data_IF_802626011095
#
_entry.id   IF_802626011095
#
_cell.length_a   1.000
_cell.length_b   1.000
_cell.length_c   1.000
_cell.angle_alpha   90.00
_cell.angle_beta   90.00
_cell.angle_gamma   90.00
#
_symmetry.space_group_name_H-M   'P 1'
#
loop_
_entity.id
_entity.type
_entity.pdbx_description
1 polymer ?
#
# COMPACT_ATOMS: atom_id res chain seq x y z
N UNK A 1 -25.83 -32.51 57.07
CA UNK A 1 -26.61 -31.90 56.04
C UNK A 1 -25.90 -30.82 55.32
N UNK A 2 -26.67 -30.43 54.20
CA UNK A 2 -25.90 -29.48 53.00
C UNK A 2 -23.88 -29.53 53.01
N UNK A 3 -23.30 -30.29 52.31
CA UNK A 3 -22.30 -29.80 52.07
C UNK A 3 -22.44 -28.53 50.68
N UNK A 4 -21.39 -27.67 50.74
CA UNK A 4 -21.18 -26.54 49.57
C UNK A 4 -20.03 -27.22 48.43
N UNK A 5 -20.27 -27.03 47.40
CA UNK A 5 -19.30 -27.17 46.11
C UNK A 5 -18.42 -25.98 45.40
N UNK A 6 -17.79 -26.02 45.39
CA UNK A 6 -16.91 -25.51 44.38
C UNK A 6 -17.24 -25.31 42.25
N UNK A 7 -17.62 -23.76 42.12
CA UNK A 7 -18.56 -23.81 40.60
C UNK A 7 -17.00 -22.98 40.26
N UNK A 8 -15.84 -23.91 39.23
CA UNK A 8 -15.31 -22.80 38.46
C UNK A 8 -16.15 -22.05 37.16
N UNK A 9 -15.22 -21.16 36.68
CA UNK A 9 -16.04 -20.81 35.46
C UNK A 9 -15.63 -21.21 34.36
N UNK A 10 -16.91 -21.52 33.54
CA UNK A 10 -17.00 -22.59 31.94
C UNK A 10 -16.42 -21.41 31.06
N UNK A 11 -15.60 -22.87 30.31
CA UNK A 11 -14.88 -22.30 28.67
C UNK A 11 -16.24 -21.88 27.71
N UNK A 12 -16.39 -21.03 27.32
CA UNK A 12 -17.47 -20.84 26.05
C UNK A 12 -16.50 -20.84 24.72
N UNK A 13 -16.53 -21.82 23.81
CA UNK A 13 -16.50 -22.22 22.55
C UNK A 13 -17.40 -21.99 21.79
N UNK A 14 -17.97 -20.80 21.20
CA UNK A 14 -18.52 -20.72 19.86
C UNK A 14 -17.32 -21.40 18.64
N UNK A 15 -17.44 -22.21 17.84
CA UNK A 15 -17.38 -22.63 16.51
C UNK A 15 -18.21 -22.02 15.28
N UNK A 16 -17.66 -21.03 14.54
CA UNK A 16 -18.14 -20.61 13.54
C UNK A 16 -18.21 -21.60 12.30
N UNK A 17 -19.22 -22.48 11.98
CA UNK A 17 -19.44 -23.26 10.90
C UNK A 17 -20.25 -22.57 9.93
N UNK A 18 -19.61 -22.33 8.96
CA UNK A 18 -19.61 -21.88 7.37
C UNK A 18 -20.25 -23.38 6.92
N UNK A 19 -21.64 -23.06 6.70
CA UNK A 19 -22.09 -24.30 6.02
C UNK A 19 -22.91 -23.68 4.77
N UNK A 20 -23.02 -24.92 3.60
CA UNK A 20 -22.98 -25.05 2.28
C UNK A 20 -24.37 -24.48 1.68
N UNK A 21 -24.54 -23.26 0.86
CA UNK A 21 -25.72 -22.68 0.67
C UNK A 21 -26.31 -23.83 -0.98
N UNK A 22 -27.45 -24.11 -1.30
CA UNK A 22 -27.96 -24.89 -2.48
C UNK A 22 -28.43 -23.68 -3.31
N UNK A 23 -28.28 -24.12 -4.77
CA UNK A 23 -28.55 -23.34 -5.81
C UNK A 23 -30.35 -22.94 -5.92
N UNK A 24 -31.30 -22.11 -5.97
CA UNK A 24 -32.15 -21.28 -6.81
C UNK A 24 -31.92 -20.57 -6.90
N UNK A 25 -32.69 -19.53 -7.74
CA UNK A 25 -32.54 -18.40 -8.35
C UNK A 25 -34.09 -17.72 -9.45
N UNK A 26 -34.68 -16.55 -9.55
CA UNK A 26 -35.18 -15.92 -10.25
C UNK A 26 -34.89 -14.31 -10.02
N UNK A 27 -35.22 -13.82 -10.83
CA UNK A 27 -34.64 -12.23 -11.21
C UNK A 27 -36.05 -11.72 -10.43
N UNK A 28 -35.51 -10.17 -10.22
CA UNK A 28 -36.53 -9.31 -10.16
C UNK A 28 -35.50 -7.66 -11.06
N UNK A 29 -36.71 -6.93 -12.19
CA UNK A 29 -35.59 -6.25 -12.34
C UNK A 29 -35.40 -4.69 -11.58
N UNK A 30 -34.46 -4.06 -11.31
CA UNK A 30 -34.35 -2.76 -10.55
C UNK A 30 -33.88 -1.74 -11.86
N UNK A 31 -34.06 -0.99 -12.38
CA UNK A 31 -33.70 0.10 -13.52
C UNK A 31 -32.74 0.82 -12.81
N UNK A 32 -31.55 0.66 -12.98
CA UNK A 32 -30.61 1.47 -12.81
C UNK A 32 -30.30 3.11 -14.18
N UNK A 33 -29.98 3.94 -13.17
CA UNK A 33 -29.97 5.11 -14.24
C UNK A 33 -28.11 5.20 -14.91
N UNK A 34 -28.45 4.86 -16.09
CA UNK A 34 -26.63 4.95 -17.15
C UNK A 34 -25.82 6.05 -16.65
N UNK A 35 -24.79 5.62 -15.81
CA UNK A 35 -23.52 6.62 -15.87
C UNK A 35 -22.77 6.41 -17.37
N UNK A 36 -22.82 7.29 -17.89
CA UNK A 36 -21.86 7.27 -19.65
C UNK A 36 -20.61 6.82 -19.78
N UNK A 37 -19.65 5.89 -18.95
CA UNK A 37 -18.45 5.65 -18.70
C UNK A 37 -17.85 5.71 -20.29
N UNK A 38 -17.46 7.16 -20.41
CA UNK A 38 -16.78 7.33 -21.51
C UNK A 38 -14.89 7.27 -21.73
N UNK A 39 -14.16 6.20 -21.78
CA UNK A 39 -13.02 5.78 -22.23
C UNK A 39 -12.77 6.45 -23.26
N UNK A 40 -11.40 7.13 -23.19
CA UNK A 40 -11.04 8.00 -24.70
C UNK A 40 -9.18 7.28 -24.81
N UNK A 41 -8.76 6.74 -25.43
CA UNK A 41 -8.11 5.56 -25.57
C UNK A 41 -6.86 6.41 -26.00
N UNK A 42 -5.74 7.00 -25.37
CA UNK A 42 -5.13 7.76 -26.56
C UNK A 42 -3.88 6.62 -25.65
N UNK A 43 -3.00 5.74 -26.79
CA UNK A 43 -2.24 4.44 -26.62
C UNK A 43 -0.42 5.33 -26.66
N UNK A 44 -0.03 5.11 -25.44
CA UNK A 44 1.23 5.16 -26.17
C UNK A 44 2.47 3.84 -25.36
N UNK A 45 2.16 2.85 -26.06
CA UNK A 45 3.11 1.31 -25.42
C UNK A 45 4.72 1.73 -25.86
N UNK A 46 5.31 2.17 -24.86
CA UNK A 46 6.58 1.87 -24.80
C UNK A 46 7.32 0.49 -24.48
N UNK A 47 7.27 -0.37 -25.38
CA UNK A 47 8.07 -1.96 -25.16
C UNK A 47 9.41 -1.40 -24.74
N UNK A 48 9.59 -2.03 -23.47
CA UNK A 48 11.10 -1.50 -23.19
C UNK A 48 11.35 -3.44 -23.09
N UNK A 49 12.68 -3.74 -24.20
CA UNK A 49 13.40 -5.20 -23.93
C UNK A 49 14.29 -5.45 -23.82
N UNK A 50 14.07 -6.04 -23.18
CA UNK A 50 15.40 -6.06 -22.29
C UNK A 50 16.46 -7.05 -22.71
N UNK A 51 17.80 -6.45 -23.14
CA UNK A 51 18.71 -7.54 -23.86
C UNK A 51 19.92 -7.62 -22.81
N UNK A 52 19.53 -9.34 -22.59
CA UNK A 52 20.90 -9.48 -22.18
C UNK A 52 22.33 -10.05 -22.36
N UNK A 53 23.04 -8.51 -22.44
CA UNK A 53 24.69 -9.45 -23.21
C UNK A 53 24.92 -10.19 -22.54
N UNK A 54 25.27 -11.35 -23.21
CA UNK A 54 25.91 -12.43 -22.90
C UNK A 54 27.16 -11.84 -24.09
N UNK A 55 28.71 -11.75 -22.68
CA UNK A 55 30.14 -12.10 -23.66
C UNK A 55 30.48 -12.92 -23.53
N UNK A 56 31.28 -13.52 -25.16
CA UNK A 56 32.31 -14.63 -24.88
C UNK A 56 33.61 -13.66 -25.73
N UNK A 57 34.42 -13.69 -25.41
CA UNK A 57 35.92 -13.47 -26.52
C UNK A 57 36.29 -14.52 -27.25
N UNK A 58 37.13 -14.70 -28.15
CA UNK A 58 37.62 -15.37 -28.96
C UNK A 58 38.72 -14.07 -29.81
N UNK A 59 40.12 -14.89 -30.22
CA UNK A 59 40.63 -14.35 -30.73
C UNK A 59 41.73 -15.36 -32.42
N UNK A 60 41.39 -15.26 -33.02
CA UNK A 60 42.09 -15.26 -35.03
C UNK A 60 41.69 -15.06 -35.71
N UNK A 61 42.25 -13.94 -36.37
CA UNK A 61 43.99 -13.94 -37.36
C UNK A 61 43.37 -14.46 -38.55
N UNK A 62 43.74 -14.12 -39.96
CA UNK A 62 44.03 -14.16 -41.14
C UNK A 62 42.96 -14.43 -42.07
N UNK A 63 42.84 -14.29 -43.03
CA UNK A 63 43.56 -13.11 -44.01
C UNK A 63 43.51 -12.73 -45.33
N UNK A 64 43.84 -12.19 -46.02
CA UNK A 64 43.15 -11.66 -47.98
C UNK A 64 42.01 -11.65 -48.56
N UNK A 65 41.70 -11.30 -49.49
CA UNK A 65 42.41 -10.31 -50.63
C UNK A 65 41.28 -9.71 -50.97
N UNK A 66 41.92 -8.55 -52.25
CA UNK A 66 41.12 -7.85 -52.78
C UNK A 66 41.08 -7.65 -53.79
N UNK A 67 39.81 -6.79 -54.90
CA UNK A 67 40.43 -5.87 -54.92
C UNK A 67 38.88 -4.74 -55.30
N UNK A 68 39.27 -3.46 -54.90
CA UNK A 68 38.50 -2.50 -55.85
C UNK A 68 37.67 -2.73 -56.35
N UNK A 69 36.91 -0.85 -56.61
CA UNK A 69 36.69 -0.15 -57.66
C UNK A 69 36.31 1.16 -57.31
N UNK A 70 36.79 2.42 -58.01
CA UNK A 70 37.10 3.56 -57.90
C UNK A 70 35.53 4.60 -58.28
N UNK A 71 35.00 5.48 -57.99
CA UNK A 71 35.81 6.62 -57.97
C UNK A 71 35.13 7.88 -57.36
N UNK A 72 35.76 8.77 -56.27
CA UNK A 72 35.20 10.78 -56.38
C UNK A 72 34.25 10.75 -55.67
N UNK A 73 34.60 11.97 -54.89
CA UNK A 73 33.76 13.27 -54.73
C UNK A 73 34.68 14.04 -55.21
N UNK A 74 34.04 15.67 -55.53
CA UNK A 74 34.10 16.60 -55.16
C UNK A 74 32.44 17.09 -54.82
N UNK A 75 32.15 18.12 -53.72
CA UNK A 75 32.72 19.49 -53.10
C UNK A 75 32.29 20.56 -52.79
N UNK A 76 32.04 21.19 -51.41
CA UNK A 76 32.07 22.16 -51.18
C UNK A 76 30.92 23.42 -51.20
N UNK A 77 30.52 24.00 -49.84
CA UNK A 77 29.63 25.19 -49.64
C UNK A 77 30.10 26.72 -50.44
N UNK A 78 29.90 27.72 -50.00
CA UNK A 78 28.62 28.46 -49.42
C UNK A 78 28.13 29.62 -49.57
N UNK A 79 27.53 30.13 -48.92
CA UNK A 79 27.20 31.57 -48.49
C UNK A 79 26.12 32.37 -49.24
N UNK A 80 25.07 33.01 -48.78
CA UNK A 80 24.33 33.93 -49.82
C UNK A 80 23.45 34.97 -48.85
N UNK A 81 23.20 36.29 -48.48
CA UNK A 81 22.17 37.27 -47.54
C UNK A 81 21.37 38.10 -48.92
N UNK A 82 20.54 38.62 -47.81
CA UNK A 82 20.19 40.10 -48.19
C UNK A 82 18.83 40.47 -48.72
N UNK A 83 17.76 40.72 -47.88
CA UNK A 83 16.70 42.09 -47.63
C UNK A 83 15.61 42.25 -48.49
N UNK A 84 14.95 42.96 -48.06
CA UNK A 84 13.37 43.52 -48.59
C UNK A 84 12.94 42.79 -49.71
N UNK A 85 11.21 43.08 -49.69
CA UNK A 85 10.47 44.22 -48.84
C UNK A 85 9.25 44.75 -49.05
N UNK A 86 8.37 44.83 -48.32
CA UNK A 86 6.96 45.77 -48.36
C UNK A 86 5.47 44.96 -48.92
N UNK A 87 4.75 44.85 -48.55
CA UNK A 87 3.42 43.89 -49.15
C UNK A 87 2.01 44.26 -47.72
N UNK A 88 1.45 45.21 -47.89
CA UNK A 88 0.17 45.92 -46.69
C UNK A 88 -0.62 44.73 -47.32
N UNK A 89 -1.85 44.14 -46.10
CA UNK A 89 -2.36 45.58 -45.41
C UNK A 89 -2.73 44.56 -44.06
N UNK A 90 -3.36 45.81 -43.03
CA UNK A 90 -4.02 45.51 -41.87
C UNK A 90 -5.70 45.35 -42.18
N UNK A 91 -5.98 44.40 -40.60
CA UNK A 91 -7.44 44.99 -39.58
C UNK A 91 -7.15 44.60 -38.22
N UNK A 92 -7.03 45.83 -37.53
CA UNK A 92 -7.82 45.24 -36.53
C UNK A 92 -8.45 44.56 -35.46
N UNK A 93 -9.36 44.25 -34.91
CA UNK A 93 -8.63 44.32 -33.42
C UNK A 93 -9.22 43.37 -32.30
N UNK A 94 -9.59 43.14 -30.95
CA UNK A 94 -10.27 42.96 -29.48
C UNK A 94 -10.06 41.84 -29.04
N UNK A 95 -9.59 41.57 -27.96
CA UNK A 95 -9.99 40.41 -26.53
C UNK A 95 -10.91 41.25 -25.99
N UNK A 96 -11.63 40.11 -25.47
CA UNK A 96 -12.79 40.49 -24.57
C UNK A 96 -11.96 40.43 -23.25
N UNK A 97 -12.54 41.17 -21.88
CA UNK A 97 -11.99 41.22 -20.58
C UNK A 97 -13.60 40.61 -19.94
N UNK A 98 -13.53 40.76 -18.34
CA UNK A 98 -14.38 39.93 -17.84
C UNK A 98 -15.40 40.84 -17.34
N UNK A 99 -16.58 40.58 -17.28
CA UNK A 99 -17.71 41.80 -16.60
C UNK A 99 -17.46 42.02 -15.10
N UNK A 100 -17.61 43.53 -14.49
CA UNK A 100 -17.06 44.09 -13.52
C UNK A 100 -19.04 43.88 -12.62
N UNK A 101 -19.43 43.92 -11.45
CA UNK A 101 -20.33 43.92 -10.64
C UNK A 101 -20.91 45.38 -10.78
N UNK A 102 -22.20 45.62 -10.55
CA UNK A 102 -22.96 46.44 -10.23
C UNK A 102 -23.74 46.16 -8.10
N UNK A 103 -24.21 47.44 -7.93
CA UNK A 103 -24.72 47.64 -6.90
C UNK A 103 -25.53 48.81 -6.86
N UNK A 104 -26.56 48.59 -5.89
CA UNK A 104 -27.62 49.67 -4.94
C UNK A 104 -28.31 50.61 -5.98
N UNK A 105 -29.72 50.69 -5.21
CA UNK A 105 -30.34 50.80 -4.11
C UNK A 105 -31.79 50.05 -4.34
N UNK A 106 -32.52 50.03 -3.24
CA UNK A 106 -32.79 50.45 -1.45
C UNK A 106 -33.89 50.33 -1.10
N UNK A 107 -34.08 50.19 0.20
CA UNK A 107 -35.38 50.85 0.90
C UNK A 107 -36.70 49.89 1.28
N UNK A 108 -37.20 50.01 2.43
CA UNK A 108 -38.30 49.70 2.79
C UNK A 108 -38.43 48.11 3.81
N UNK A 109 -38.42 48.20 4.88
CA UNK A 109 -39.38 48.92 5.91
C UNK A 109 -40.98 48.41 6.25
N UNK A 110 -41.10 48.92 7.82
CA UNK A 110 -42.50 48.23 8.26
C UNK A 110 -42.07 46.82 8.46
N UNK A 111 -42.45 46.19 9.96
CA UNK A 111 -42.98 46.40 11.47
C UNK A 111 -44.00 45.78 11.91
N UNK A 112 -43.90 44.89 13.25
CA UNK A 112 -44.57 44.83 14.13
C UNK A 112 -43.88 44.24 15.46
N UNK A 113 -44.70 44.69 16.46
CA UNK A 113 -44.33 44.50 17.95
C UNK A 113 -45.18 43.46 18.90
N UNK A 114 -45.24 42.54 19.42
CA UNK A 114 -44.70 42.65 21.14
C UNK A 114 -44.87 41.51 21.88
N UNK A 115 -44.19 40.71 23.12
CA UNK A 115 -43.48 41.52 24.04
C UNK A 115 -42.17 40.40 24.03
N UNK A 116 -41.20 40.78 25.00
CA UNK A 116 -40.91 41.57 26.84
C UNK A 116 -41.60 40.12 27.58
N UNK A 117 -40.62 39.88 28.47
CA UNK A 117 -39.53 40.56 29.06
C UNK A 117 -38.87 40.25 30.14
N UNK A 118 -37.62 40.74 30.98
CA UNK A 118 -36.91 40.48 31.92
C UNK A 118 -35.50 41.18 32.10
N UNK A 119 -35.53 41.98 32.89
CA UNK A 119 -34.33 42.59 33.71
C UNK A 119 -33.76 41.48 34.22
N UNK A 120 -31.85 41.87 34.92
CA UNK A 120 -30.79 42.90 34.57
C UNK A 120 -29.80 42.67 35.27
N UNK A 121 -28.85 42.98 35.78
CA UNK A 121 -27.88 43.55 34.85
C UNK A 121 -26.17 43.62 34.10
N UNK A 122 -25.77 44.24 33.77
CA UNK A 122 -23.78 44.13 33.21
C UNK A 122 -23.30 44.80 34.42
N UNK A 123 -21.84 44.50 34.79
CA UNK A 123 -20.76 45.33 34.73
C UNK A 123 -19.78 44.63 33.52
N UNK A 124 -18.87 46.01 33.45
CA UNK A 124 -17.86 46.25 32.62
C UNK A 124 -16.73 46.98 33.25
N UNK A 125 -15.67 46.58 33.03
CA UNK A 125 -14.34 47.48 33.29
C UNK A 125 -13.09 47.07 32.52
N UNK A 126 -12.26 47.71 31.59
CA UNK A 126 -11.33 47.42 30.40
C UNK A 126 -9.85 47.08 31.75
N UNK A 127 -9.53 46.58 30.74
CA UNK A 127 -7.88 46.01 31.50
C UNK A 127 -6.28 47.22 31.37
N UNK A 128 -5.43 46.67 32.03
CA UNK A 128 -4.09 47.74 32.61
C UNK A 128 -3.30 46.44 32.72
N UNK A 129 -1.53 46.98 33.12
CA UNK A 129 -0.31 45.63 32.84
C UNK A 129 0.65 45.78 33.46
N UNK A 130 1.31 45.02 32.97
CA UNK A 130 3.05 44.25 33.34
C UNK A 130 2.94 43.58 34.43
N UNK A 131 3.68 42.20 34.49
CA UNK A 131 5.43 42.26 34.61
C UNK A 131 5.87 40.62 34.40
N UNK A 132 6.74 40.72 34.20
CA UNK A 132 7.22 39.09 34.51
C UNK A 132 8.16 38.67 35.46
N UNK A 133 8.03 37.23 35.92
CA UNK A 133 9.75 37.24 36.46
C UNK A 133 9.80 35.50 35.39
N UNK A 134 10.78 34.87 35.06
CA UNK A 134 11.17 34.04 34.34
C UNK A 134 10.93 32.80 35.56
N UNK A 135 10.66 31.46 34.57
CA UNK A 135 10.41 30.21 35.23
C UNK A 135 10.87 28.60 34.03
N UNK A 136 11.74 28.97 33.37
CA UNK A 136 11.82 28.09 32.12
C UNK A 136 11.85 26.36 32.92
N UNK A 137 11.41 25.43 32.55
CA UNK A 137 11.76 23.55 32.49
C UNK A 137 11.65 23.10 31.68
N UNK A 138 13.09 23.23 31.36
CA UNK A 138 13.04 22.09 30.30
C UNK A 138 13.02 20.55 30.70
N UNK A 139 12.27 20.14 29.77
CA UNK A 139 12.19 18.39 30.24
C UNK A 139 13.44 17.40 29.38
N UNK A 140 14.38 17.07 30.29
CA UNK A 140 15.08 16.04 29.80
C UNK A 140 14.67 14.40 29.22
N UNK A 141 14.65 13.72 28.23
CA UNK A 141 14.75 13.02 27.63
C UNK A 141 15.58 11.64 28.28
N UNK A 142 15.13 10.07 28.99
CA UNK A 142 15.94 10.06 29.67
C UNK A 142 17.01 9.07 29.38
N UNK A 143 18.16 8.47 30.15
CA UNK A 143 19.44 8.79 30.12
C UNK A 143 19.50 6.93 29.59
N UNK A 144 20.36 5.89 28.63
CA UNK A 144 20.60 5.09 28.41
C UNK A 144 21.78 4.92 29.57
N UNK A 145 21.35 3.61 29.88
CA UNK A 145 22.24 2.62 30.82
C UNK A 145 23.73 2.57 30.63
N UNK A 146 24.51 2.82 31.33
CA UNK A 146 25.78 2.78 31.23
C UNK A 146 26.26 1.51 31.45
N UNK A 147 27.32 1.02 30.99
CA UNK A 147 27.93 -0.44 31.22
C UNK A 147 29.31 -0.75 32.29
N UNK A 148 28.91 -1.60 33.16
CA UNK A 148 29.79 -1.78 34.63
C UNK A 148 30.56 -2.49 33.81
N UNK A 149 31.72 -1.98 34.40
CA UNK A 149 33.20 -2.60 34.63
C UNK A 149 33.87 -2.15 36.22
N UNK A 150 34.96 -3.27 36.26
CA UNK A 150 35.29 -2.85 37.65
C UNK A 150 35.02 -4.68 38.20
N UNK A 151 36.18 -5.51 38.33
CA UNK A 151 36.49 -6.77 38.97
C UNK A 151 37.76 -7.33 38.64
N UNK A 152 39.10 -7.05 39.65
CA UNK A 152 40.58 -7.56 38.66
C UNK A 152 40.59 -9.36 39.43
N UNK A 153 40.74 -10.23 38.66
CA UNK A 153 41.45 -11.07 39.11
C UNK A 153 42.53 -11.92 38.12
N UNK A 154 44.13 -11.31 38.67
CA UNK A 154 45.23 -12.18 37.95
C UNK A 154 45.27 -13.74 37.93
N UNK A 155 45.87 -14.40 37.43
CA UNK A 155 46.98 -15.41 37.33
C UNK A 155 47.15 -15.86 36.22
N UNK A 156 49.14 -15.98 35.62
CA UNK A 156 49.56 -16.66 35.27
C UNK A 156 49.53 -17.50 34.01
N UNK A 157 50.08 -17.32 32.70
CA UNK A 157 50.36 -18.28 31.79
C UNK A 157 49.38 -18.34 30.81
N UNK A 158 49.89 -18.58 29.55
CA UNK A 158 51.48 -18.58 29.08
C UNK A 158 51.86 -18.36 27.52
N UNK A 159 52.54 -17.99 26.70
CA UNK A 159 53.10 -17.30 25.99
C UNK A 159 52.79 -18.31 24.60
N UNK A 160 51.93 -18.19 23.29
CA UNK A 160 52.26 -18.63 22.15
C UNK A 160 52.04 -17.78 21.39
N UNK A 161 53.34 -17.56 20.29
CA UNK A 161 53.14 -16.47 18.81
C UNK A 161 52.13 -17.18 18.02
N UNK A 162 51.83 -17.01 17.35
CA UNK A 162 51.05 -17.44 16.10
C UNK A 162 51.41 -16.30 15.28
N UNK A 163 51.90 -16.40 13.72
CA UNK A 163 51.79 -15.21 12.56
C UNK A 163 50.79 -15.23 11.48
N UNK A 164 50.26 -13.98 11.37
CA UNK A 164 49.00 -14.25 10.29
C UNK A 164 49.27 -14.69 8.93
N UNK A 165 48.32 -15.59 9.17
CA UNK A 165 48.56 -16.36 7.01
C UNK A 165 47.77 -15.47 6.15
N UNK A 166 48.33 -15.24 5.01
CA UNK A 166 47.28 -14.81 3.94
C UNK A 166 45.59 -15.01 3.51
N UNK A 167 45.25 -14.08 3.19
CA UNK A 167 43.58 -13.92 3.25
C UNK A 167 43.22 -15.26 1.92
N UNK A 168 42.78 -16.20 2.83
CA UNK A 168 41.73 -17.37 1.40
C UNK A 168 41.13 -16.71 0.62
N UNK A 169 40.69 -17.28 -0.33
CA UNK A 169 39.34 -16.47 -1.52
C UNK A 169 38.30 -17.96 -0.68
N UNK A 170 37.67 -17.14 -0.08
CA UNK A 170 36.27 -18.15 0.65
C UNK A 170 35.34 -18.11 -0.51
N UNK A 171 35.41 -19.28 -1.63
CA UNK A 171 33.89 -19.53 -2.17
C UNK A 171 32.65 -19.52 -1.85
N UNK A 172 31.65 -18.02 -1.52
CA UNK A 172 30.70 -17.84 -1.17
C UNK A 172 29.31 -18.70 -1.87
N UNK A 173 29.04 -20.02 -1.23
CA UNK A 173 28.25 -20.98 -2.22
C UNK A 173 26.61 -20.02 -2.09
N UNK A 174 26.03 -20.10 -3.12
CA UNK A 174 25.46 -19.56 -3.49
C UNK A 174 24.10 -20.77 -2.95
N UNK A 175 23.15 -19.77 -2.21
CA UNK A 175 21.68 -20.47 -1.30
C UNK A 175 20.68 -21.71 -2.62
N UNK A 176 21.00 -22.76 -2.19
CA UNK A 176 20.48 -23.77 -2.86
C UNK A 176 18.64 -22.93 -3.70
N UNK A 177 18.39 -23.61 -4.49
CA UNK A 177 17.37 -23.83 -5.02
C UNK A 177 16.66 -24.57 -3.98
N UNK A 178 15.67 -23.96 -3.19
CA UNK A 178 14.32 -24.87 -2.70
C UNK A 178 13.78 -25.47 -3.61
N UNK A 179 13.35 -26.65 -3.75
CA UNK A 179 11.73 -26.75 -4.42
C UNK A 179 10.83 -27.22 -3.43
N UNK A 180 9.64 -26.42 -4.31
CA UNK A 180 8.54 -26.53 -3.54
C UNK A 180 8.10 -28.19 -2.63
N UNK A 181 8.27 -28.25 -1.39
CA UNK A 181 7.73 -30.09 -1.25
C UNK A 181 6.26 -29.05 -0.85
N UNK A 182 5.61 -30.60 -1.81
CA UNK A 182 4.15 -30.62 -1.50
C UNK A 182 3.42 -30.39 0.03
N UNK A 183 2.83 -29.52 -0.05
CA UNK A 183 1.93 -29.71 1.42
C UNK A 183 2.88 -28.26 2.49
N UNK A 184 3.85 -28.07 1.33
CA UNK A 184 4.60 -26.75 2.33
C UNK A 184 2.72 -25.47 2.20
N UNK A 185 3.15 -24.57 2.96
CA UNK A 185 2.19 -23.68 2.68
C UNK A 185 2.76 -22.20 1.81
N UNK A 186 1.93 -20.95 0.90
CA UNK A 186 2.90 -20.55 0.08
C UNK A 186 3.37 -19.25 1.26
N UNK A 187 3.53 -18.28 0.61
CA UNK A 187 4.91 -17.39 1.17
C UNK A 187 4.24 -16.29 1.75
N UNK A 188 4.34 -15.68 2.50
CA UNK A 188 3.13 -14.58 3.03
C UNK A 188 4.05 -13.67 2.62
N UNK A 189 2.98 -12.63 1.63
CA UNK A 189 3.60 -11.69 0.88
C UNK A 189 3.30 -10.08 1.73
N UNK A 190 2.26 -10.35 2.85
CA UNK A 190 1.70 -9.20 3.20
C UNK A 190 1.65 -9.29 4.93
N UNK A 191 2.87 -8.87 5.33
CA UNK A 191 2.90 -8.31 6.65
C UNK A 191 3.34 -7.25 7.46
N UNK A 192 3.30 -6.21 8.35
CA UNK A 192 3.45 -5.59 8.70
C UNK A 192 4.07 -5.85 9.80
N UNK A 193 5.31 -4.90 10.57
CA UNK A 193 5.85 -4.83 11.66
C UNK A 193 6.10 -2.86 12.44
N UNK A 194 6.90 -3.47 13.45
CA UNK A 194 7.25 -2.09 14.11
C UNK A 194 7.62 -0.83 13.30
N UNK A 195 7.66 -0.98 12.25
CA UNK A 195 7.86 -0.09 10.70
C UNK A 195 6.59 0.69 10.66
N UNK A 196 5.46 -0.25 10.21
CA UNK A 196 4.44 0.18 10.14
C UNK A 196 3.65 1.33 11.03
N UNK A 197 2.96 2.01 10.90
CA UNK A 197 2.46 3.77 11.39
C UNK A 197 1.09 2.74 12.59
N UNK A 198 0.51 1.98 12.18
CA UNK A 198 -0.43 1.53 12.34
C UNK A 198 -0.43 -0.10 13.58
N UNK A 199 0.67 -0.52 13.29
CA UNK A 199 0.95 -2.09 13.79
C UNK A 199 2.04 -1.74 14.88
N UNK A 200 1.81 -0.79 16.09
CA UNK A 200 2.85 -0.62 16.86
C UNK A 200 3.41 -1.56 18.00
N UNK A 201 2.19 -2.29 17.89
CA UNK A 201 2.13 -3.95 18.62
C UNK A 201 2.80 -5.14 18.13
N UNK A 202 3.52 -5.16 16.76
CA UNK A 202 3.85 -6.27 16.38
C UNK A 202 5.21 -6.44 16.39
N UNK A 203 6.45 -7.07 15.68
CA UNK A 203 7.18 -6.82 15.59
C UNK A 203 8.19 -8.17 14.50
N UNK A 204 8.89 -7.65 13.59
CA UNK A 204 9.71 -8.38 12.82
C UNK A 204 10.16 -10.06 13.05
N UNK A 205 10.91 -9.59 14.04
CA UNK A 205 11.66 -10.51 14.85
C UNK A 205 10.57 -12.23 14.88
N UNK A 206 9.61 -11.71 15.90
CA UNK A 206 8.40 -12.26 16.20
C UNK A 206 7.40 -13.02 14.85
N UNK A 207 7.38 -12.70 13.71
CA UNK A 207 6.97 -12.42 12.79
C UNK A 207 7.63 -13.51 11.65
N UNK A 208 9.22 -13.02 12.22
CA UNK A 208 10.24 -14.40 11.50
C UNK A 208 10.17 -15.53 12.13
N UNK A 209 10.02 -15.75 13.59
CA UNK A 209 9.84 -16.86 14.64
C UNK A 209 8.91 -17.64 13.90
N UNK A 210 7.49 -16.79 13.79
CA UNK A 210 6.45 -17.47 13.92
C UNK A 210 6.53 -18.33 12.37
N UNK A 211 6.81 -17.14 11.47
CA UNK A 211 6.93 -18.08 9.82
C UNK A 211 8.00 -19.35 9.90
N UNK A 212 9.04 -19.20 10.96
CA UNK A 212 9.50 -20.34 11.22
C UNK A 212 8.60 -21.35 11.93
N UNK A 213 8.01 -21.34 12.73
CA UNK A 213 6.87 -22.10 13.45
C UNK A 213 6.29 -22.78 12.37
N UNK A 214 5.63 -22.12 11.74
CA UNK A 214 4.99 -22.54 10.45
C UNK A 214 5.19 -23.42 9.60
N UNK A 215 6.63 -23.30 9.23
CA UNK A 215 7.40 -24.04 8.00
C UNK A 215 6.71 -22.76 6.71
N UNK A 216 6.67 -21.47 6.84
CA UNK A 216 6.31 -20.44 5.85
C UNK A 216 8.29 -20.63 4.75
N UNK A 217 7.60 -20.77 3.56
CA UNK A 217 9.20 -21.18 2.76
C UNK A 217 9.75 -19.72 3.09
N UNK A 218 9.19 -18.86 3.16
CA UNK A 218 9.23 -16.79 3.22
C UNK A 218 8.22 -16.13 3.35
N UNK A 219 8.90 -14.87 3.87
CA UNK A 219 8.05 -13.98 4.26
C UNK A 219 8.27 -12.38 3.94
N UNK A 220 6.86 -12.12 3.46
CA UNK A 220 7.59 -10.55 2.80
C UNK A 220 7.12 -9.58 4.14
N UNK A 221 7.79 -8.46 4.42
CA UNK A 221 7.36 -7.24 5.06
C UNK A 221 7.19 -6.26 4.11
N UNK A 222 5.58 -5.89 4.04
CA UNK A 222 5.34 -4.84 3.27
C UNK A 222 4.79 -3.40 4.08
N UNK A 223 5.71 -3.14 4.44
CA UNK A 223 5.52 -1.40 5.95
C UNK A 223 4.15 -0.39 4.73
N UNK A 224 3.41 -0.04 5.76
CA UNK A 224 2.87 0.78 5.27
C UNK A 224 3.93 2.33 4.82
N UNK A 225 3.60 2.37 3.60
CA UNK A 225 3.51 4.17 3.05
C UNK A 225 2.92 4.41 2.47
N UNK A 226 1.75 5.37 3.32
CA UNK A 226 0.57 5.96 3.47
C UNK A 226 1.61 7.43 3.02
N UNK A 227 0.62 8.29 2.25
CA UNK A 227 0.84 9.61 2.25
C UNK A 227 -0.62 10.74 1.62
N UNK A 228 -1.28 9.55 2.27
CA UNK A 228 -2.83 10.75 1.88
C UNK A 228 -3.36 11.42 3.50
N UNK A 229 -3.51 12.32 3.73
CA UNK A 229 -3.93 12.96 4.84
C UNK A 229 -5.44 12.66 4.82
N UNK A 230 -5.79 12.23 6.23
CA UNK A 230 -7.27 11.62 5.91
C UNK A 230 -7.67 12.42 7.92
N UNK A 231 -9.44 12.27 7.57
CA UNK A 231 -10.30 12.35 8.46
C UNK A 231 -10.66 11.03 9.18
N UNK A 232 -10.29 10.80 10.55
CA UNK A 232 -10.92 9.85 11.46
C UNK A 232 -11.54 10.39 12.08
N UNK A 233 -12.94 9.36 12.82
CA UNK A 233 -13.97 9.94 13.98
C UNK A 233 -13.32 9.46 15.66
N UNK A 234 -13.05 10.81 16.27
CA UNK A 234 -12.11 10.30 17.69
C UNK A 234 -13.30 9.88 18.29
N UNK A 235 -14.39 10.17 18.11
CA UNK A 235 -15.47 9.30 18.90
C UNK A 235 -16.31 8.34 18.01
N UNK A 236 -17.38 7.39 18.60
CA UNK A 236 -18.33 6.64 18.36
C UNK A 236 -17.77 5.16 18.05
N UNK A 237 -18.32 4.47 17.23
CA UNK A 237 -18.61 3.06 16.79
C UNK A 237 -17.27 2.39 16.49
N UNK A 238 -16.46 3.26 15.60
CA UNK A 238 -15.35 2.63 14.80
C UNK A 238 -13.69 4.26 15.33
N UNK A 239 -14.09 4.78 16.39
CA UNK A 239 -13.10 5.17 16.98
C UNK A 239 -11.72 4.32 17.65
N UNK A 240 -11.05 4.74 17.53
CA UNK A 240 -9.51 3.67 18.07
C UNK A 240 -8.43 4.52 18.58
N UNK A 241 -8.16 3.99 20.09
CA UNK A 241 -7.16 4.50 20.73
C UNK A 241 -5.94 4.54 19.84
N UNK A 242 -5.48 3.63 19.21
CA UNK A 242 -4.43 3.77 18.48
C UNK A 242 -4.41 5.30 17.28
N UNK A 243 -5.57 5.15 16.33
CA UNK A 243 -5.57 6.26 15.28
C UNK A 243 -6.30 7.24 16.19
N UNK A 244 -6.88 7.76 17.38
CA UNK A 244 -7.43 9.02 18.25
C UNK A 244 -5.62 9.22 18.58
N UNK A 245 -4.63 8.50 19.01
CA UNK A 245 -3.38 9.02 19.12
C UNK A 245 -1.96 9.29 18.68
N UNK A 246 -2.49 9.21 16.63
CA UNK A 246 -2.03 9.57 15.76
C UNK A 246 -2.06 10.64 14.94
N UNK A 247 -3.71 10.91 15.28
CA UNK A 247 -4.20 12.14 14.29
C UNK A 247 -4.08 13.47 15.24
N UNK A 248 -4.34 14.50 14.72
CA UNK A 248 -4.26 16.04 15.55
C UNK A 248 -5.79 15.97 16.18
N UNK A 249 -5.80 17.17 16.70
CA UNK A 249 -7.31 17.83 17.74
C UNK A 249 -7.96 18.16 16.89
N UNK A 250 -7.97 17.62 15.65
CA UNK A 250 -9.37 18.66 14.63
C UNK A 250 -9.80 17.12 13.68
N UNK A 251 -8.81 16.12 14.15
CA UNK A 251 -9.24 14.30 13.86
C UNK A 251 -8.43 13.98 12.41
N UNK A 252 -7.50 14.94 12.04
CA UNK A 252 -6.96 14.57 10.87
C UNK A 252 -5.48 13.66 11.26
N UNK A 253 -5.52 12.49 10.37
CA UNK A 253 -4.41 11.71 10.37
C UNK A 253 -3.35 12.37 9.28
N UNK A 254 -1.98 12.51 9.60
CA UNK A 254 -1.35 12.64 8.76
C UNK A 254 -0.43 11.56 8.99
N UNK A 255 0.12 10.39 7.89
CA UNK A 255 1.26 9.27 7.98
C UNK A 255 2.34 9.71 8.37
N UNK A 256 3.01 9.21 9.26
CA UNK A 256 4.26 10.18 10.07
C UNK A 256 5.29 9.11 8.41
N UNK A 257 6.52 9.96 8.70
CA UNK A 257 7.71 10.17 7.88
C UNK A 257 8.09 8.44 7.82
N UNK A 258 7.87 7.43 6.83
CA UNK A 258 8.74 6.01 7.19
C UNK A 258 10.51 6.06 7.33
N UNK A 259 11.08 5.82 7.95
CA UNK A 259 12.29 5.44 8.17
C UNK A 259 12.64 4.52 7.60
N UNK A 260 13.10 4.08 6.30
CA UNK A 260 13.50 3.20 5.35
C UNK A 260 14.60 2.73 5.66
N UNK A 261 15.56 3.61 6.24
CA UNK A 261 16.63 3.01 6.77
C UNK A 261 16.60 1.80 8.37
N UNK A 262 16.17 2.14 9.02
CA UNK A 262 15.78 1.50 10.04
C UNK A 262 15.27 0.62 10.03
N UNK A 263 14.24 0.54 9.43
CA UNK A 263 13.29 -0.41 8.41
C UNK A 263 14.45 -1.96 7.46
N UNK A 264 15.42 -1.45 6.86
CA UNK A 264 16.67 -2.22 6.04
C UNK A 264 17.09 -2.95 7.29
N UNK A 265 17.94 -2.17 8.04
CA UNK A 265 18.79 -2.56 8.76
C UNK A 265 18.32 -3.61 10.15
N UNK A 266 16.42 -3.54 10.15
CA UNK A 266 15.71 -4.68 11.06
C UNK A 266 15.61 -6.10 9.97
N UNK A 267 15.67 -5.48 8.73
CA UNK A 267 15.33 -6.73 7.95
C UNK A 267 16.78 -7.90 7.56
N UNK A 268 17.94 -6.72 7.72
CA UNK A 268 19.11 -7.43 7.65
C UNK A 268 19.85 -8.29 9.24
N UNK A 269 19.15 -7.69 10.36
CA UNK A 269 19.20 -8.22 11.53
C UNK A 269 18.44 -9.63 11.54
N UNK A 270 17.09 -9.60 10.95
CA UNK A 270 16.15 -10.44 11.00
C UNK A 270 16.77 -11.70 10.18
N UNK A 271 17.62 -11.23 8.82
CA UNK A 271 18.31 -12.32 7.92
C UNK A 271 19.41 -13.00 8.50
N UNK A 272 20.45 -12.38 9.19
CA UNK A 272 21.09 -13.23 10.04
C UNK A 272 20.51 -13.83 11.26
N UNK A 273 19.71 -13.10 11.87
CA UNK A 273 19.15 -14.78 12.72
C UNK A 273 18.48 -15.19 12.50
N UNK A 274 17.64 -15.59 11.08
CA UNK A 274 16.93 -16.52 10.28
C UNK A 274 17.32 -17.26 9.48
N UNK A 275 18.71 -17.44 9.02
CA UNK A 275 19.17 -18.06 7.78
C UNK A 275 18.53 -18.64 6.48
N UNK A 276 17.77 -19.60 7.81
CA UNK A 276 16.65 -20.53 7.08
C UNK A 276 15.55 -20.10 6.37
N UNK A 277 14.78 -19.23 6.87
CA UNK A 277 14.01 -18.01 6.23
C UNK A 277 14.11 -17.47 5.14
N UNK A 278 13.58 -17.30 3.86
CA UNK A 278 13.57 -16.55 2.93
C UNK A 278 12.88 -15.02 3.03
N UNK A 279 13.79 -14.10 4.30
CA UNK A 279 12.80 -12.73 4.28
C UNK A 279 13.35 -11.82 3.05
N UNK A 280 12.28 -11.44 2.74
CA UNK A 280 11.75 -10.58 1.73
C UNK A 280 11.76 -8.56 2.15
N UNK A 281 12.31 -7.81 1.42
CA UNK A 281 12.07 -6.38 1.77
C UNK A 281 10.69 -5.68 0.46
N UNK A 282 9.77 -5.27 1.42
CA UNK A 282 8.74 -4.24 0.72
C UNK A 282 8.32 -3.36 1.39
N UNK A 283 7.00 -2.81 0.58
CA UNK A 283 6.14 -2.14 1.59
C UNK A 283 4.62 -2.01 0.67
N UNK A 284 3.72 -1.56 1.51
CA UNK A 284 2.39 -1.58 0.88
C UNK A 284 2.39 0.49 0.37
N UNK A 285 2.15 0.27 -0.81
CA UNK A 285 1.95 1.70 -1.33
C UNK A 285 0.59 2.09 -1.13
N UNK A 286 0.62 3.33 -0.39
CA UNK A 286 -1.40 3.82 0.12
C UNK A 286 -0.99 4.84 -1.07
N UNK A 287 -1.53 4.75 -2.26
CA UNK A 287 -2.68 5.41 -3.36
C UNK A 287 -1.62 5.65 -4.18
N UNK A 288 -0.25 5.28 -4.53
CA UNK A 288 1.08 5.57 -5.42
C UNK A 288 1.11 6.80 -6.25
N UNK A 289 -0.50 6.37 -7.11
CA UNK A 289 -1.33 7.81 -8.16
C UNK A 289 -1.17 8.74 -7.83
N UNK A 290 -1.46 9.48 -6.44
CA UNK A 290 -1.48 10.16 -5.78
C UNK A 290 -0.02 10.88 -5.35
N UNK A 291 0.86 9.75 -5.04
CA UNK A 291 1.53 10.32 -4.10
C UNK A 291 3.33 10.10 -4.86
N UNK A 292 3.55 9.43 -5.94
CA UNK A 292 4.47 8.86 -7.24
C UNK A 292 5.55 9.59 -6.68
N UNK A 293 5.77 11.17 -6.42
CA UNK A 293 7.04 11.77 -6.16
C UNK A 293 7.63 11.43 -4.83
N UNK A 294 6.50 11.25 -3.54
CA UNK A 294 7.02 10.76 -2.49
C UNK A 294 7.28 9.56 -2.59
N UNK A 295 6.49 8.87 -2.84
CA UNK A 295 6.85 7.12 -2.83
C UNK A 295 8.46 6.96 -3.96
N UNK A 296 8.04 7.91 -4.96
CA UNK A 296 9.84 7.35 -5.64
C UNK A 296 11.08 8.14 -4.74
N UNK A 297 11.58 8.73 -3.66
CA UNK A 297 11.93 8.87 -2.78
C UNK A 297 12.31 8.21 -1.86
N UNK A 298 11.47 7.24 -1.20
CA UNK A 298 11.66 6.22 -0.77
C UNK A 298 12.20 4.86 -1.54
N UNK A 299 11.44 4.63 -2.20
CA UNK A 299 12.02 3.79 -3.36
C UNK A 299 13.67 4.15 -3.89
N UNK A 300 13.77 5.00 -3.70
CA UNK A 300 15.31 5.63 -4.31
C UNK A 300 16.50 4.98 -2.94
N UNK A 301 15.81 4.76 -1.79
CA UNK A 301 16.64 4.63 -0.54
C UNK A 301 17.51 3.38 -0.75
N UNK A 302 16.76 2.48 -0.85
CA UNK A 302 17.35 0.90 -0.97
C UNK A 302 16.30 0.23 -1.94
N UNK A 303 17.08 -1.28 -2.33
CA UNK A 303 16.08 -2.32 -3.05
C UNK A 303 14.74 -2.77 -2.22
N UNK A 304 13.38 -2.65 -3.04
CA UNK A 304 12.57 -3.41 -2.25
C UNK A 304 12.52 -4.89 -3.25
N UNK A 305 11.87 -5.60 -2.33
CA UNK A 305 11.84 -6.97 -3.36
C UNK A 305 9.98 -7.50 -3.87
N UNK A 306 9.05 -6.91 -3.37
CA UNK A 306 7.86 -7.40 -3.02
C UNK A 306 7.57 -5.32 -3.09
N UNK A 307 6.41 -5.18 -3.61
CA UNK A 307 5.93 -3.53 -3.56
C UNK A 307 3.97 -4.08 -4.18
N UNK A 308 3.24 -3.43 -3.01
CA UNK A 308 1.99 -3.49 -2.95
C UNK A 308 1.41 -2.35 -3.60
N UNK A 309 0.45 -2.21 -4.56
CA UNK A 309 -0.10 -1.21 -4.41
C UNK A 309 -2.05 -1.23 -3.77
N UNK A 310 -2.02 -0.29 -2.81
CA UNK A 310 -3.54 -0.30 -2.59
C UNK A 310 -4.07 0.88 -2.08
N UNK A 311 -6.00 0.72 -2.22
CA UNK A 311 -6.43 2.09 -1.92
C UNK A 311 -7.14 2.13 -0.48
N UNK A 312 -6.85 2.89 -0.14
CA UNK A 312 -7.05 2.73 1.68
C UNK A 312 -8.36 3.89 2.13
N UNK A 313 -8.13 4.66 1.27
CA UNK A 313 -8.82 6.00 1.47
C UNK A 313 -9.44 6.74 0.05
N UNK A 314 -10.59 7.23 0.18
CA UNK A 314 -11.65 7.57 -0.82
C UNK A 314 -11.86 9.29 -0.38
N UNK A 315 -12.62 10.03 -1.39
CA UNK A 315 -12.69 11.40 -1.22
C UNK A 315 -13.90 11.31 -0.37
N UNK A 316 -13.87 12.45 0.45
CA UNK A 316 -15.06 12.38 1.59
C UNK A 316 -14.95 14.13 2.61
N UNK A 317 -16.00 14.83 2.16
CA UNK A 317 -16.40 15.98 2.66
C UNK A 317 -15.26 16.82 2.71
N UNK A 318 -14.56 17.15 1.60
CA UNK A 318 -13.54 18.03 1.09
C UNK A 318 -11.91 17.68 1.78
N UNK A 319 -12.13 16.36 2.10
CA UNK A 319 -10.46 15.44 2.67
C UNK A 319 -10.76 14.27 2.07
N UNK A 320 -9.70 13.44 2.89
CA UNK A 320 -10.14 11.92 2.53
C UNK A 320 -10.45 10.92 3.83
N UNK A 321 -10.95 9.65 3.39
CA UNK A 321 -11.75 9.24 4.73
C UNK A 321 -11.53 7.59 3.95
N UNK A 322 -11.21 6.77 5.37
CA UNK A 322 -11.31 5.57 5.21
C UNK A 322 -12.56 4.33 4.93
N UNK A 323 -13.42 3.53 4.45
CA UNK A 323 -14.81 3.11 4.02
C UNK A 323 -15.25 3.35 5.52
N UNK A 324 -14.84 2.74 6.29
CA UNK A 324 -15.40 2.82 7.41
C UNK A 324 -16.19 3.88 8.43
N UNK A 325 -15.30 5.14 8.26
CA UNK A 325 -15.81 6.92 8.27
C UNK A 325 -16.32 7.16 7.54
N UNK A 326 -17.22 6.70 6.16
CA UNK A 326 -17.60 7.22 5.09
C UNK A 326 -18.93 6.59 5.24
N UNK A 327 -19.00 5.11 5.44
CA UNK A 327 -20.42 4.37 5.26
C UNK A 327 -21.65 4.65 6.55
N UNK A 328 -20.87 5.60 7.95
CA UNK A 328 -22.27 6.08 8.36
C UNK A 328 -23.02 7.15 7.78
N UNK A 329 -22.43 7.66 6.96
CA UNK A 329 -23.17 9.18 5.77
C UNK A 329 -23.18 8.74 4.23
N UNK A 330 -23.11 8.19 3.77
CA UNK A 330 -22.88 7.74 2.22
C UNK A 330 -23.59 6.21 2.29
N UNK A 331 -24.12 5.91 1.21
CA UNK A 331 -24.88 5.03 0.63
C UNK A 331 -23.31 3.69 0.25
N UNK A 332 -23.79 2.62 0.85
CA UNK A 332 -22.71 1.35 0.79
C UNK A 332 -22.11 0.98 -0.43
N UNK A 333 -22.70 0.98 -1.18
CA UNK A 333 -22.78 0.39 -2.54
C UNK A 333 -22.18 1.42 -3.13
N UNK A 334 -22.56 2.61 -3.24
CA UNK A 334 -21.62 3.69 -4.11
C UNK A 334 -20.11 3.99 -3.26
N UNK A 335 -20.23 3.31 -2.03
CA UNK A 335 -18.76 3.66 -1.82
C UNK A 335 -17.79 2.47 -2.03
N UNK A 336 -18.59 1.27 -1.99
CA UNK A 336 -17.73 0.14 -2.54
C UNK A 336 -17.37 0.88 -4.49
N UNK A 337 -18.40 0.86 -5.34
CA UNK A 337 -18.29 1.03 -6.36
C UNK A 337 -17.15 2.46 -6.30
N UNK A 338 -16.92 3.62 -5.99
CA UNK A 338 -15.92 4.56 -6.12
C UNK A 338 -14.55 3.55 -5.60
N UNK A 339 -14.59 2.56 -4.68
CA UNK A 339 -13.70 2.34 -3.79
C UNK A 339 -12.83 1.54 -5.93
N UNK A 340 -13.54 0.54 -6.62
CA UNK A 340 -13.56 -0.37 -7.35
C UNK A 340 -13.05 0.85 -8.63
N UNK A 341 -13.82 1.87 -8.69
CA UNK A 341 -13.10 2.80 -9.89
C UNK A 341 -11.41 3.60 -9.27
N UNK A 342 -11.41 3.74 -7.85
CA UNK A 342 -10.47 4.03 -7.63
C UNK A 342 -9.04 3.20 -7.72
N UNK A 343 -9.44 2.13 -8.00
CA UNK A 343 -8.35 0.91 -7.62
C UNK A 343 -7.91 0.92 -9.38
N UNK A 344 -8.83 1.00 -9.88
CA UNK A 344 -8.76 0.94 -11.92
C UNK A 344 -8.07 1.96 -12.08
N UNK A 345 -8.38 3.34 -11.33
CA UNK A 345 -7.55 4.78 -11.76
C UNK A 345 -6.07 4.26 -10.90
N UNK A 346 -5.97 4.10 -10.08
CA UNK A 346 -4.57 3.71 -9.36
C UNK A 346 -3.61 2.81 -10.30
N UNK A 347 -4.06 1.47 -10.50
CA UNK A 347 -4.03 0.60 -11.22
C UNK A 347 -3.18 0.95 -13.07
N UNK A 348 -3.92 2.04 -13.35
CA UNK A 348 -3.97 2.78 -14.56
C UNK A 348 -2.83 4.12 -14.88
N UNK A 349 -2.88 4.57 -13.63
CA UNK A 349 -1.88 5.87 -13.59
C UNK A 349 -0.67 5.98 -12.88
N UNK A 350 -0.28 4.36 -12.04
CA UNK A 350 0.89 3.91 -11.87
C UNK A 350 1.74 3.26 -11.84
N UNK A 351 2.98 2.64 -12.42
CA UNK A 351 3.88 1.71 -12.58
C UNK A 351 4.24 0.97 -11.18
N UNK A 352 4.68 1.40 -9.94
CA UNK A 352 5.14 1.51 -9.06
C UNK A 352 5.34 0.09 -8.35
N UNK A 353 3.70 -0.56 -8.58
CA UNK A 353 3.93 -2.17 -7.79
C UNK A 353 3.24 -3.10 -8.83
N UNK A 354 3.73 -4.12 -8.31
CA UNK A 354 3.84 -5.44 -8.70
C UNK A 354 2.34 -6.50 -8.34
N UNK A 355 1.62 -6.35 -7.19
CA UNK A 355 0.31 -6.76 -6.85
C UNK A 355 -0.36 -5.74 -6.32
N UNK A 356 -2.06 -5.56 -6.43
CA UNK A 356 -2.98 -5.55 -6.42
C UNK A 356 -3.28 -5.56 -4.58
N UNK A 357 -3.28 -5.44 -3.47
CA UNK A 357 -3.49 -5.41 -2.39
C UNK A 357 -4.92 -5.74 -2.36
N UNK A 358 -5.52 -6.60 -1.54
CA UNK A 358 -7.03 -6.47 -0.93
C UNK A 358 -8.23 -5.86 -1.52
N UNK A 359 -8.33 -6.06 -3.03
CA UNK A 359 -9.48 -5.93 -3.78
C UNK A 359 -10.60 -5.24 -2.98
N UNK A 360 -11.23 -5.88 -1.87
CA UNK A 360 -12.15 -5.66 -1.24
C UNK A 360 -11.77 -5.46 0.28
N UNK A 361 -11.16 -4.25 0.27
CA UNK A 361 -10.87 -3.47 1.53
C UNK A 361 -12.02 -3.15 1.93
N UNK A 362 -12.99 -2.56 1.41
CA UNK A 362 -14.53 -1.68 1.80
C UNK A 362 -15.18 -2.83 2.42
N UNK A 363 -15.04 -4.46 2.59
CA UNK A 363 -16.03 -5.34 2.33
C UNK A 363 -15.37 -5.37 3.89
N UNK A 364 -14.24 -5.40 4.27
CA UNK A 364 -13.66 -5.30 6.00
C UNK A 364 -14.56 -4.78 6.95
N UNK A 365 -15.33 -3.62 6.26
CA UNK A 365 -15.98 -2.94 7.44
C UNK A 365 -17.59 -2.73 7.00
N UNK A 366 -18.05 -3.24 5.87
CA UNK A 366 -19.45 -3.31 5.29
C UNK A 366 -20.47 -3.16 6.21
N UNK A 367 -21.25 -2.09 6.22
CA UNK A 367 -22.29 -2.07 6.94
C UNK A 367 -23.76 -2.95 7.21
N UNK A 368 -23.40 -4.54 7.41
CA UNK A 368 -24.60 -5.42 7.03
C UNK A 368 -25.47 -5.35 8.13
N UNK A 369 -25.80 -4.31 9.34
CA UNK A 369 -27.13 -4.27 9.76
C UNK A 369 -27.57 -3.30 8.98
N UNK A 370 -27.18 -2.56 8.05
CA UNK A 370 -28.20 -1.10 7.30
C UNK A 370 -28.69 -1.47 5.81
N UNK A 371 -27.13 -2.14 5.05
CA UNK A 371 -27.01 -2.25 3.97
C UNK A 371 -27.41 -4.26 3.82
N UNK A 372 -27.54 -4.94 4.75
CA UNK A 372 -27.63 -6.00 4.75
C UNK A 372 -26.49 -6.99 4.14
N UNK A 373 -26.10 -8.60 4.41
CA UNK A 373 -25.42 -9.13 3.83
C UNK A 373 -24.36 -8.69 2.48
N UNK A 374 -23.22 -8.62 2.73
CA UNK A 374 -22.56 -8.69 1.26
C UNK A 374 -22.78 -9.72 0.25
N UNK A 375 -22.74 -8.89 -0.75
CA UNK A 375 -23.22 -9.75 -2.20
C UNK A 375 -22.20 -9.24 -2.97
N UNK A 376 -20.93 -10.27 -4.14
CA UNK A 376 -19.79 -9.73 -4.75
C UNK A 376 -20.46 -9.47 -5.94
N UNK A 377 -22.04 -10.15 -6.43
CA UNK A 377 -22.59 -9.93 -7.50
C UNK A 377 -23.19 -8.98 -7.96
N UNK A 378 -23.47 -8.23 -6.49
CA UNK A 378 -24.23 -6.32 -6.98
C UNK A 378 -22.93 -5.44 -7.59
N UNK A 379 -21.68 -5.99 -7.37
CA UNK A 379 -20.63 -5.50 -8.10
C UNK A 379 -19.84 -6.04 -9.13
N UNK A 380 -20.34 -7.27 -9.83
CA UNK A 380 -20.03 -7.77 -10.56
C UNK A 380 -19.50 -6.84 -12.22
N UNK A 381 -19.81 -5.69 -12.03
CA UNK A 381 -19.28 -4.84 -13.22
C UNK A 381 -18.11 -4.33 -12.89
N UNK A 382 -18.02 -3.90 -11.74
CA UNK A 382 -16.93 -2.65 -11.26
C UNK A 382 -15.59 -3.68 -10.58
N UNK A 383 -16.06 -4.51 -10.10
CA UNK A 383 -14.94 -5.44 -9.71
C UNK A 383 -14.02 -6.29 -11.01
N UNK A 384 -15.19 -6.60 -11.83
CA UNK A 384 -14.66 -7.11 -13.20
C UNK A 384 -13.99 -5.99 -13.83
N UNK A 385 -14.27 -5.11 -14.12
CA UNK A 385 -13.36 -3.92 -14.24
C UNK A 385 -11.83 -3.59 -13.79
N UNK A 386 -11.82 -3.50 -12.62
CA UNK A 386 -10.65 -3.13 -11.67
C UNK A 386 -9.53 -4.33 -11.77
N UNK A 387 -9.92 -5.90 -11.99
CA UNK A 387 -9.47 -7.34 -11.93
C UNK A 387 -9.24 -6.93 -13.21
N UNK A 388 -9.53 -6.41 -14.49
CA UNK A 388 -9.04 -6.57 -15.89
C UNK A 388 -8.19 -5.25 -15.98
N UNK A 389 -8.47 -4.49 -15.11
CA UNK A 389 -7.22 -3.08 -15.60
C UNK A 389 -5.67 -3.67 -14.90
N UNK A 390 -6.22 -4.58 -13.65
CA UNK A 390 -4.91 -5.25 -13.26
C UNK A 390 -4.20 -6.30 -13.76
N UNK A 391 -5.39 -7.05 -14.55
CA UNK A 391 -4.86 -8.41 -15.49
C UNK A 391 -4.01 -7.50 -17.01
N UNK A 392 -4.59 -6.84 -17.71
CA UNK A 392 -3.84 -5.87 -18.07
C UNK A 392 -2.23 -5.30 -18.26
N UNK A 393 -2.24 -5.10 -16.82
CA UNK A 393 -1.12 -3.98 -16.22
C UNK A 393 0.00 -5.00 -16.07
N UNK A 394 -0.46 -6.34 -16.23
CA UNK A 394 0.42 -7.49 -15.91
C UNK A 394 1.05 -7.84 -14.52
N UNK A 395 0.38 -7.67 -13.50
CA UNK A 395 0.07 -7.74 -11.71
C UNK A 395 -0.33 -8.72 -11.64
N UNK A 396 -0.14 -9.38 -10.35
CA UNK A 396 -0.54 -10.44 -9.72
C UNK A 396 -1.42 -9.57 -9.19
N UNK A 397 -2.77 -10.88 -8.32
CA UNK A 397 -3.60 -10.22 -7.62
C UNK A 397 -3.50 -10.57 -6.23
N UNK A 398 -3.65 -10.23 -5.21
CA UNK A 398 -3.33 -10.72 -4.03
C UNK A 398 -4.80 -11.72 -3.63
N UNK A 399 -4.38 -13.09 -2.84
CA UNK A 399 -5.41 -13.35 -2.02
C UNK A 399 -5.08 -13.17 -0.69
N UNK A 400 -5.51 -12.09 0.08
CA UNK A 400 -5.80 -11.46 1.43
C UNK A 400 -6.50 -12.49 2.10
N UNK A 401 -5.93 -12.86 3.64
CA UNK A 401 -6.75 -13.50 4.67
C UNK A 401 -7.07 -13.12 6.01
N UNK A 402 -6.89 -11.59 5.85
CA UNK A 402 -7.58 -11.08 7.07
C UNK A 402 -9.23 -11.06 6.85
N UNK A 403 -9.63 -10.51 5.91
CA UNK A 403 -10.86 -11.04 5.43
C UNK A 403 -10.83 -12.11 4.47
N UNK A 404 -11.34 -13.88 4.68
CA UNK A 404 -11.25 -14.22 3.42
C UNK A 404 -11.77 -13.94 2.59
N UNK A 405 -11.18 -13.65 1.30
CA UNK A 405 -12.13 -13.28 -0.32
C UNK A 405 -12.41 -14.25 -0.79
N UNK A 406 -13.40 -13.63 -1.53
CA UNK A 406 -14.63 -14.39 -1.49
C UNK A 406 -14.31 -15.00 -3.14
N UNK A 407 -14.83 -16.31 -3.18
CA UNK A 407 -14.49 -17.18 -4.24
C UNK A 407 -14.53 -16.94 -5.87
N UNK A 408 -15.73 -16.22 -5.88
CA UNK A 408 -16.00 -15.45 -7.05
C UNK A 408 -15.13 -14.13 -7.37
N UNK A 409 -14.60 -13.47 -6.62
CA UNK A 409 -13.20 -12.79 -7.21
C UNK A 409 -12.25 -13.68 -7.39
N UNK A 410 -11.90 -14.31 -7.46
CA UNK A 410 -10.61 -15.41 -8.14
C UNK A 410 -11.30 -16.00 -9.03
N UNK A 411 -12.73 -16.37 -9.63
CA UNK A 411 -13.06 -16.62 -10.73
C UNK A 411 -13.42 -15.57 -11.40
N UNK A 412 -13.34 -14.39 -11.06
CA UNK A 412 -13.61 -13.45 -12.30
C UNK A 412 -11.59 -12.96 -12.62
N UNK A 413 -10.89 -13.22 -11.56
CA UNK A 413 -10.33 -12.64 -12.01
C UNK A 413 -9.01 -13.64 -12.71
N UNK A 414 -9.62 -14.86 -13.23
CA UNK A 414 -9.10 -15.93 -14.02
C UNK A 414 -9.97 -15.79 -15.39
N UNK A 415 -11.27 -15.52 -15.18
CA UNK A 415 -11.86 -15.15 -16.48
C UNK A 415 -11.06 -13.51 -17.32
N UNK A 416 -11.47 -12.26 -16.49
CA UNK A 416 -10.27 -11.21 -16.88
C UNK A 416 -9.26 -11.39 -16.87
N UNK A 417 -8.33 -12.34 -17.46
CA UNK A 417 -7.19 -12.71 -17.96
C UNK A 417 -6.11 -12.36 -16.87
N UNK A 418 -6.41 -12.26 -15.20
CA UNK A 418 -5.11 -12.68 -14.48
C UNK A 418 -4.90 -13.70 -14.22
N UNK A 419 -3.40 -13.91 -14.52
CA UNK A 419 -2.36 -15.03 -14.61
C UNK A 419 -1.36 -15.19 -13.00
N UNK A 420 -1.71 -14.67 -12.29
CA UNK A 420 -0.62 -14.62 -11.01
C UNK A 420 -1.62 -14.12 -10.07
N UNK A 421 -1.20 -14.72 -8.95
CA UNK A 421 -1.61 -14.60 -7.33
C UNK A 421 -0.56 -14.43 -6.61
N UNK A 422 -0.50 -13.63 -5.23
CA UNK A 422 -0.05 -13.83 -4.03
C UNK A 422 -1.07 -14.07 -2.69
N UNK A 423 -0.52 -14.72 -1.66
CA UNK A 423 -0.69 -14.71 -0.84
C UNK A 423 -0.64 -13.98 0.89
N UNK A 424 -1.77 -13.11 1.45
CA UNK A 424 -1.22 -11.89 2.31
C UNK A 424 -1.94 -12.10 3.58
N UNK A 425 -1.53 -12.34 4.52
CA UNK A 425 -1.95 -12.18 5.80
C UNK A 425 -2.58 -11.03 6.14
N UNK A 426 -2.10 -9.49 6.01
CA UNK A 426 -2.14 -8.46 6.61
C UNK A 426 -2.00 -8.84 8.07
N UNK A 427 -0.67 -9.41 8.33
CA UNK A 427 -0.71 -9.35 9.78
C UNK A 427 -0.01 -8.24 10.66
N UNK A 428 -0.69 -7.40 11.73
CA UNK A 428 -0.51 -6.73 12.49
C UNK A 428 -0.12 -7.14 13.72
N UNK A 429 0.12 -8.37 13.96
CA UNK A 429 0.80 -9.07 14.90
C UNK A 429 1.11 -10.15 14.45
N UNK A 430 2.51 -10.82 15.36
CA UNK A 430 3.05 -12.03 14.97
C UNK A 430 2.17 -13.20 14.85
N UNK A 431 1.29 -13.38 15.49
CA UNK A 431 0.49 -14.63 15.97
C UNK A 431 -0.40 -14.72 14.59
N UNK A 432 -0.96 -13.61 13.76
CA UNK A 432 -1.53 -13.55 12.50
C UNK A 432 -0.73 -13.78 10.91
N UNK A 433 0.34 -13.85 11.29
CA UNK A 433 1.17 -14.54 10.43
C UNK A 433 0.83 -15.63 9.20
N UNK A 434 0.35 -16.16 8.02
CA UNK A 434 0.23 -17.23 7.71
C UNK A 434 -1.38 -17.54 7.82
N UNK A 435 -2.26 -16.61 8.84
CA UNK A 435 -3.43 -17.13 9.05
C UNK A 435 -4.54 -17.40 7.89
N UNK A 436 -5.04 -18.39 7.64
CA UNK A 436 -6.09 -18.90 6.90
C UNK A 436 -5.21 -19.22 5.57
N UNK A 437 -4.09 -19.54 5.11
CA UNK A 437 -3.56 -20.07 4.13
C UNK A 437 -3.60 -21.31 3.76
N UNK A 438 -3.90 -21.93 4.64
CA UNK A 438 -4.58 -23.53 4.24
C UNK A 438 -5.47 -23.47 3.05
N UNK A 439 -6.67 -22.50 3.82
CA UNK A 439 -8.38 -22.74 3.11
C UNK A 439 -8.05 -21.30 1.81
N UNK A 440 -7.19 -20.80 1.52
CA UNK A 440 -6.71 -19.45 0.72
C UNK A 440 -5.84 -20.50 -0.26
N UNK A 441 -4.89 -21.32 0.03
CA UNK A 441 -3.76 -22.30 -0.91
C UNK A 441 -4.86 -23.17 -1.69
N UNK A 442 -6.32 -23.97 -1.23
CA UNK A 442 -7.15 -24.53 -1.45
C UNK A 442 -7.85 -23.76 -2.39
N UNK A 443 -8.27 -22.75 -2.50
CA UNK A 443 -9.24 -22.10 -3.06
C UNK A 443 -8.48 -21.85 -4.61
N UNK A 444 -6.98 -21.60 -4.03
CA UNK A 444 -6.17 -21.28 -5.10
C UNK A 444 -5.89 -22.32 -6.04
N UNK A 445 -5.50 -23.02 -5.48
CA UNK A 445 -5.53 -24.53 -6.78
C UNK A 445 -7.00 -24.89 -7.20
N UNK A 446 -8.26 -24.85 -6.43
CA UNK A 446 -9.31 -25.18 -7.32
C UNK A 446 -9.68 -24.21 -8.30
N UNK A 447 -9.29 -22.75 -8.04
CA UNK A 447 -9.41 -21.85 -9.19
C UNK A 447 -7.96 -22.23 -10.84
N UNK A 448 -7.00 -23.00 -10.59
CA UNK A 448 -6.08 -23.52 -11.37
C UNK A 448 -4.93 -22.55 -11.20
N UNK A 449 -4.36 -21.64 -10.01
CA UNK A 449 -3.25 -21.44 -9.90
C UNK A 449 -1.81 -22.00 -8.72
N UNK A 450 -1.30 -22.23 -9.49
CA UNK A 450 0.10 -23.08 -8.79
C UNK A 450 1.13 -22.42 -8.27
N UNK A 451 2.06 -23.47 -6.92
CA UNK A 451 3.55 -22.45 -6.81
C UNK A 451 3.85 -22.17 -8.11
N UNK A 452 4.82 -21.08 -7.68
CA UNK A 452 5.78 -20.90 -8.76
C UNK A 452 7.18 -21.58 -8.64
N UNK A 453 8.22 -21.11 -9.28
CA UNK A 453 9.18 -21.93 -9.56
C UNK A 453 10.02 -21.77 -8.49
N UNK A 454 10.18 -20.65 -7.41
CA UNK A 454 10.81 -20.06 -6.07
C UNK A 454 9.80 -20.25 -5.32
N UNK A 455 9.85 -20.51 -3.69
CA UNK A 455 9.01 -20.42 -3.03
C UNK A 455 8.28 -19.27 -2.54
N UNK A 456 8.87 -17.96 -2.97
CA UNK A 456 8.47 -16.87 -2.88
C UNK A 456 7.82 -15.79 -4.36
N UNK A 457 8.11 -17.07 -5.22
CA UNK A 457 7.45 -16.46 -6.46
C UNK A 457 5.93 -16.30 -6.28
N UNK A 458 5.39 -15.26 -7.09
CA UNK A 458 3.66 -15.39 -7.71
C UNK A 458 3.01 -16.54 -7.76
N UNK A 459 2.19 -17.42 -7.50
CA UNK A 459 1.45 -18.49 -8.12
C UNK A 459 0.85 -18.15 -9.57
N UNK A 460 1.40 -19.02 -10.64
CA UNK A 460 1.36 -18.79 -11.90
C UNK A 460 -0.09 -19.69 -12.44
N UNK A 461 -0.86 -19.30 -12.77
CA UNK A 461 -1.88 -20.53 -13.99
C UNK A 461 -1.37 -21.88 -14.22
N UNK A 462 -1.79 -22.95 -14.03
CA UNK A 462 -1.49 -24.10 -14.87
C UNK A 462 -2.02 -23.88 -15.91
N UNK A 463 -0.94 -24.77 -16.61
CA UNK A 463 -1.04 -24.92 -18.22
C UNK A 463 -1.33 -26.36 -18.64
#
# INVERSE_FOLDING_TARGET
MGNFRDHGPRSVTEGNRWSQYPRTGRSANCQSGVLEWKADPVRRTRRFRIRSRRGRGGRSTDGTVLPALTRQRPGADPAGSGGNGRGLRRTDRLSPQPPRRRAVPGAGDDRYRHHGGGDRPRRRVDPAPHRHPAGGRQVRPPARPAAVRGGQGRLSGTDARVEPAAPGTSQVTAPGRGESVAGSPPADSHVHSEWSWDAPLASMERSCARAVELGLPAIAFTEHLDHTVWRIDLDGPYASDHLSSVADPDGVLTPPAFDAAGYLDTIERCRHRFPGLRILTGLELGEPHRHAGQCTRILAVGRFERLLGSLHTLPDRGSFAEPWGIYPHRDAHEVVREYLAGVAEMVAASDMFSVLAHIDYPVRSWPAGSAGPFDPAAFEEEFRYALRATAESGRALEINTRLPLHATLLTWWREEGGDAVTFGSDAHLPEYVGRGFADAARMAEAHGFRPGRSPYDCWGRAH
#
